data_IF_110555995557
#
_entry.id   IF_110555995557
#
_cell.length_a   1.000
_cell.length_b   1.000
_cell.length_c   1.000
_cell.angle_alpha   90.00
_cell.angle_beta   90.00
_cell.angle_gamma   90.00
#
_symmetry.space_group_name_H-M   'P 1'
#
loop_
_entity.id
_entity.type
_entity.pdbx_description
1 polymer ?
#
# COMPACT_ATOMS: atom_id res chain seq x y z
N UNK A 1 6.61 6.46 5.40
CA UNK A 1 5.60 5.57 4.68
C UNK A 1 5.45 5.46 5.41
N UNK A 2 4.17 5.75 6.28
CA UNK A 2 2.95 5.58 7.24
C UNK A 2 2.67 3.86 6.64
N UNK A 3 2.75 3.42 7.44
CA UNK A 3 1.65 2.14 7.11
C UNK A 3 0.08 2.32 6.62
N UNK A 4 -0.30 2.23 5.77
CA UNK A 4 -1.87 1.79 6.13
C UNK A 4 -2.44 0.75 6.00
N UNK A 5 -3.30 0.65 7.54
CA UNK A 5 -3.89 -0.08 7.91
C UNK A 5 -5.38 -0.46 7.70
N UNK A 6 -6.01 -1.51 7.87
CA UNK A 6 -7.42 -1.56 8.22
C UNK A 6 -8.29 -0.86 9.45
N UNK A 7 -8.57 0.22 9.19
CA UNK A 7 -9.89 0.27 10.09
C UNK A 7 -10.78 -0.24 10.29
N UNK A 8 -11.04 -0.88 12.52
CA UNK A 8 -12.28 -1.54 12.57
C UNK A 8 -13.57 -0.60 12.71
N UNK A 9 -14.50 -1.05 11.70
CA UNK A 9 -15.64 -0.62 12.22
C UNK A 9 -16.68 -1.68 13.35
N UNK A 10 -17.27 -0.89 14.18
CA UNK A 10 -17.31 0.48 14.39
C UNK A 10 -15.91 1.07 15.34
N UNK A 11 -15.80 2.14 15.28
CA UNK A 11 -14.45 3.25 15.29
C UNK A 11 -14.64 3.23 16.78
N UNK A 12 -13.08 3.52 17.63
CA UNK A 12 -13.13 3.18 18.87
C UNK A 12 -13.88 4.65 19.61
N UNK A 13 -13.44 5.36 18.85
CA UNK A 13 -13.85 7.08 19.36
C UNK A 13 -15.45 7.99 18.40
N UNK A 14 -16.01 6.42 18.32
CA UNK A 14 -17.47 6.96 17.78
C UNK A 14 -18.61 7.73 19.09
N UNK A 15 -17.95 7.81 20.07
CA UNK A 15 -18.89 8.81 20.91
C UNK A 15 -18.32 9.77 20.65
N UNK A 16 -17.34 10.17 20.61
CA UNK A 16 -16.29 11.78 19.98
C UNK A 16 -16.73 11.94 19.06
N UNK A 17 -16.77 11.54 17.96
CA UNK A 17 -17.13 11.54 16.73
C UNK A 17 -18.67 11.96 16.93
N UNK A 18 -19.46 11.14 17.07
CA UNK A 18 -20.94 11.42 17.28
C UNK A 18 -21.46 12.80 17.88
N UNK A 19 -20.74 13.10 19.12
CA UNK A 19 -20.65 14.51 19.71
C UNK A 19 -20.13 15.32 18.89
N UNK A 20 -19.21 15.37 18.02
CA UNK A 20 -18.98 16.46 16.77
C UNK A 20 -20.16 17.55 16.43
N UNK A 21 -19.81 18.74 16.40
CA UNK A 21 -21.37 18.99 15.69
C UNK A 21 -21.43 19.21 14.34
N UNK A 22 -19.97 18.28 13.55
CA UNK A 22 -20.00 18.13 12.04
C UNK A 22 -21.30 17.21 11.95
N UNK A 23 -21.81 16.28 12.94
CA UNK A 23 -22.89 14.92 12.98
C UNK A 23 -23.62 15.21 13.46
N UNK A 24 -23.91 16.61 14.19
CA UNK A 24 -25.50 16.97 14.64
C UNK A 24 -25.77 17.75 13.80
N UNK A 25 -27.76 17.74 14.10
CA UNK A 25 -28.46 18.56 12.71
C UNK A 25 -28.53 19.74 13.30
N UNK A 26 -27.65 20.27 14.04
CA UNK A 26 -28.01 21.69 13.84
C UNK A 26 -26.50 22.34 14.16
N UNK A 27 -25.64 23.03 12.85
CA UNK A 27 -26.31 24.27 12.54
C UNK A 27 -27.30 23.45 10.75
N UNK A 28 -26.65 22.67 10.56
CA UNK A 28 -26.69 21.61 9.21
C UNK A 28 -27.96 20.21 9.67
N UNK A 29 -29.12 20.51 9.03
CA UNK A 29 -29.63 18.86 8.73
C UNK A 29 -28.63 18.00 7.99
N UNK A 30 -29.30 16.23 8.61
CA UNK A 30 -28.72 15.47 7.70
C UNK A 30 -27.29 14.85 8.40
N UNK A 31 -27.34 15.32 9.41
CA UNK A 31 -26.39 14.53 10.53
C UNK A 31 -25.60 12.73 10.33
N UNK A 32 -27.02 12.39 10.20
CA UNK A 32 -27.19 10.95 9.37
C UNK A 32 -26.69 10.69 8.51
N UNK A 33 -27.07 11.38 7.76
CA UNK A 33 -26.47 11.32 6.36
C UNK A 33 -24.95 11.13 6.17
N UNK A 34 -24.51 12.52 7.08
CA UNK A 34 -23.27 12.35 6.78
C UNK A 34 -22.62 11.18 7.97
N UNK A 35 -23.03 10.53 8.96
CA UNK A 35 -22.37 9.46 9.31
C UNK A 35 -22.61 8.65 8.59
N UNK A 36 -23.52 8.09 7.70
CA UNK A 36 -23.60 7.37 6.59
C UNK A 36 -22.44 7.13 5.60
N UNK A 37 -22.27 8.25 5.26
CA UNK A 37 -21.05 8.48 4.14
C UNK A 37 -19.50 8.48 5.24
N UNK A 38 -19.62 8.81 6.28
CA UNK A 38 -18.43 8.27 6.90
C UNK A 38 -18.62 6.63 7.13
N UNK A 39 -19.30 6.18 7.47
CA UNK A 39 -18.98 4.55 7.43
C UNK A 39 -18.60 4.15 5.68
N UNK A 40 -19.56 4.64 5.00
CA UNK A 40 -19.22 4.08 3.82
C UNK A 40 -17.83 4.48 3.07
N UNK A 41 -17.34 5.72 3.41
CA UNK A 41 -15.67 6.04 3.14
C UNK A 41 -15.02 5.33 3.94
N UNK A 42 -15.19 4.30 5.25
CA UNK A 42 -14.45 4.07 5.90
C UNK A 42 -14.26 2.72 4.89
N UNK A 43 -15.11 1.82 4.63
CA UNK A 43 -15.60 0.53 3.82
C UNK A 43 -14.35 0.64 2.48
N UNK A 44 -14.89 1.96 1.90
CA UNK A 44 -14.34 2.22 0.64
C UNK A 44 -12.12 2.13 0.75
N UNK A 45 -11.93 3.02 1.92
CA UNK A 45 -10.85 2.98 2.49
C UNK A 45 -9.87 1.74 2.72
N UNK A 46 -10.70 0.50 3.44
CA UNK A 46 -10.59 -0.56 3.54
C UNK A 46 -10.39 -1.15 2.65
N UNK A 47 -11.55 -1.29 1.36
CA UNK A 47 -11.10 -1.83 0.29
C UNK A 47 -10.01 -1.79 -0.62
N UNK A 48 -9.75 -0.69 -0.53
CA UNK A 48 -8.17 0.28 -1.38
C UNK A 48 -7.44 -0.47 -0.74
N UNK A 49 -7.09 -0.71 0.58
CA UNK A 49 -5.80 -1.23 1.24
C UNK A 49 -6.10 -2.33 0.75
N UNK A 50 -7.15 -3.57 1.18
CA UNK A 50 -7.33 -4.58 0.48
C UNK A 50 -6.92 -5.10 -0.67
N UNK A 51 -6.84 -4.36 -1.87
CA UNK A 51 -6.51 -4.28 -3.43
C UNK A 51 -4.90 -3.71 -3.48
N UNK A 52 -4.06 -2.99 -2.31
CA UNK A 52 -3.04 -2.84 -2.26
C UNK A 52 -2.51 -4.00 -1.97
N UNK A 53 -2.50 -4.85 -1.00
CA UNK A 53 -1.84 -6.21 -0.82
C UNK A 53 -2.41 -7.53 -0.96
N UNK A 54 -3.23 -7.40 -1.47
CA UNK A 54 -3.94 -8.77 -2.40
C UNK A 54 -3.93 -8.81 -3.41
N UNK A 55 -3.68 -9.77 -4.24
CA UNK A 55 -3.65 -9.84 -5.53
C UNK A 55 -4.82 -10.84 -5.94
N UNK A 56 -5.34 -11.73 -4.66
CA UNK A 56 -6.53 -12.12 -5.17
C UNK A 56 -7.10 -12.96 -3.61
N UNK A 57 -8.27 -12.54 -3.63
CA UNK A 57 -9.27 -13.23 -2.54
C UNK A 57 -10.32 -13.28 -2.03
N UNK A 58 -10.44 -14.28 -1.67
CA UNK A 58 -12.23 -14.40 -0.93
C UNK A 58 -13.26 -13.92 -0.66
N UNK A 59 -14.31 -13.86 -1.32
CA UNK A 59 -15.55 -12.57 -0.78
C UNK A 59 -15.37 -12.79 0.54
N UNK A 60 -16.22 -14.31 0.88
CA UNK A 60 -16.28 -14.62 2.57
C UNK A 60 -15.06 -13.84 3.23
N UNK A 61 -13.69 -13.74 2.83
CA UNK A 61 -12.70 -13.61 3.95
C UNK A 61 -12.63 -11.46 3.89
N UNK A 62 -13.01 -10.91 2.74
CA UNK A 62 -13.03 -9.70 2.00
C UNK A 62 -14.53 -9.05 3.48
N UNK A 63 -15.61 -9.57 3.27
CA UNK A 63 -16.76 -9.27 4.53
C UNK A 63 -16.28 -9.78 5.98
N UNK A 64 -15.25 -10.75 6.24
CA UNK A 64 -14.69 -10.91 7.47
C UNK A 64 -13.99 -9.52 8.00
N UNK A 65 -13.33 -8.96 6.92
CA UNK A 65 -12.22 -8.50 7.47
C UNK A 65 -12.55 -6.89 7.81
N UNK A 66 -14.24 -6.66 6.83
CA UNK A 66 -14.85 -5.46 6.76
C UNK A 66 -16.11 -5.16 7.93
N UNK A 67 -16.25 -6.23 7.99
CA UNK A 67 -17.38 -6.92 9.52
C UNK A 67 -19.11 -6.29 8.52
N UNK A 68 -18.79 -6.69 7.47
CA UNK A 68 -20.29 -6.66 6.53
C UNK A 68 -20.31 -7.49 5.67
N UNK A 69 -21.46 -8.01 5.22
CA UNK A 69 -21.89 -8.95 4.71
C UNK A 69 -21.26 -9.10 3.08
N UNK A 70 -21.91 -10.40 2.69
CA UNK A 70 -20.75 -10.51 1.19
C UNK A 70 -21.41 -9.90 0.49
N UNK A 71 -23.09 -9.44 0.01
CA UNK A 71 -23.68 -8.47 -0.92
C UNK A 71 -23.50 -7.18 -0.61
N UNK A 72 -23.57 -6.59 0.34
CA UNK A 72 -22.70 -5.13 0.32
C UNK A 72 -21.38 -5.21 0.48
N UNK A 73 -20.07 -6.26 0.45
CA UNK A 73 -19.28 -6.01 -0.41
C UNK A 73 -19.03 -6.15 -1.43
N UNK A 74 -19.66 -7.08 -2.28
CA UNK A 74 -19.99 -7.15 -3.77
C UNK A 74 -20.26 -5.60 -3.93
N UNK A 75 -21.35 -4.66 -3.67
CA UNK A 75 -22.11 -3.28 -4.28
C UNK A 75 -20.97 -2.35 -3.94
N UNK A 76 -19.91 -2.35 -2.91
CA UNK A 76 -19.30 -1.62 -2.37
C UNK A 76 -18.13 -1.77 -3.73
N UNK A 77 -17.43 -2.92 -4.13
CA UNK A 77 -16.44 -3.22 -4.44
C UNK A 77 -17.25 -2.69 -6.13
N UNK A 78 -18.00 -3.33 -6.62
CA UNK A 78 -18.08 -2.99 -7.70
C UNK A 78 -18.65 -1.41 -8.13
N UNK A 79 -19.16 -0.39 -7.03
CA UNK A 79 -19.60 1.04 -7.32
C UNK A 79 -17.49 1.22 -7.03
N UNK A 80 -16.79 0.86 -6.44
CA UNK A 80 -15.10 1.24 -7.01
C UNK A 80 -14.86 1.05 -7.57
N UNK A 81 -14.90 -0.41 -8.59
CA UNK A 81 -14.42 -0.34 -9.98
C UNK A 81 -15.13 0.37 -11.14
N UNK A 82 -16.25 0.52 -11.11
CA UNK A 82 -17.39 1.54 -11.71
C UNK A 82 -17.00 3.14 -12.21
N UNK A 83 -16.47 3.77 -11.21
CA UNK A 83 -15.85 4.61 -10.55
C UNK A 83 -14.46 4.86 -11.08
N UNK A 84 -13.47 3.90 -11.36
CA UNK A 84 -12.52 3.72 -11.90
C UNK A 84 -11.47 3.93 -10.12
N UNK A 85 -11.56 3.75 -9.31
CA UNK A 85 -10.49 4.26 -7.95
C UNK A 85 -9.59 2.66 -7.53
N UNK A 86 -10.51 1.59 -8.03
CA UNK A 86 -9.64 0.19 -8.34
C UNK A 86 -10.03 -0.39 -8.93
N UNK A 87 -8.74 -1.56 -9.80
CA UNK A 87 -9.07 -2.32 -10.84
C UNK A 87 -9.27 -4.17 -10.15
N UNK A 88 -10.47 -4.54 -10.57
CA UNK A 88 -10.80 -5.25 -9.49
C UNK A 88 -11.89 -6.37 -10.83
N UNK A 89 -11.74 -7.72 -10.41
CA UNK A 89 -12.51 -9.04 -11.23
C UNK A 89 -12.92 -9.65 -10.08
N UNK A 90 -14.28 -9.57 -10.41
CA UNK A 90 -15.09 -10.72 -9.20
C UNK A 90 -15.42 -11.81 -10.17
N UNK A 91 -15.38 -12.86 -9.69
CA UNK A 91 -15.47 -14.42 -10.10
C UNK A 91 -16.95 -14.66 -8.96
N UNK A 92 -17.87 -14.63 -9.27
CA UNK A 92 -19.39 -14.93 -8.47
C UNK A 92 -19.14 -16.21 -8.08
N UNK A 93 -19.27 -16.73 -9.28
CA UNK A 93 -19.47 -18.40 -8.63
C UNK A 93 -18.57 -19.22 -8.55
N UNK A 94 -17.23 -18.85 -8.01
CA UNK A 94 -15.98 -18.68 -7.37
C UNK A 94 -16.03 -18.30 -6.16
N UNK A 95 -16.49 -17.58 -6.04
CA UNK A 95 -16.65 -16.74 -4.59
C UNK A 95 -14.95 -15.68 -4.32
N UNK A 96 -14.36 -15.47 -5.50
CA UNK A 96 -13.21 -14.69 -5.28
C UNK A 96 -13.19 -13.42 -6.21
N UNK A 97 -11.83 -12.44 -5.38
CA UNK A 97 -11.97 -11.44 -6.05
C UNK A 97 -10.65 -11.39 -6.36
N UNK A 98 -10.26 -10.73 -7.73
CA UNK A 98 -8.96 -10.49 -8.39
C UNK A 98 -8.45 -9.10 -7.62
N UNK A 99 -7.55 -8.84 -7.69
CA UNK A 99 -7.24 -7.03 -7.81
C UNK A 99 -6.23 -6.95 -8.75
N UNK A 100 -5.87 -6.17 -9.32
CA UNK A 100 -5.29 -5.24 -10.28
C UNK A 100 -5.06 -5.24 -11.95
N UNK A 101 -4.85 -5.17 -12.55
CA UNK A 101 -4.27 -5.45 -14.19
C UNK A 101 -4.07 -6.56 -14.60
N UNK A 102 -4.94 -7.35 -15.35
CA UNK A 102 -4.18 -8.53 -16.00
C UNK A 102 -3.13 -8.20 -16.55
N UNK A 103 -1.82 -8.52 -16.03
CA UNK A 103 -0.40 -8.66 -16.81
C UNK A 103 -0.61 -9.41 -17.92
N UNK A 104 -0.02 -8.48 -19.39
CA UNK A 104 0.37 -9.56 -20.42
C UNK A 104 1.70 -10.31 -20.39
N UNK A 105 1.62 -11.05 -20.94
CA UNK A 105 2.79 -11.41 -21.50
C UNK A 105 3.95 -11.01 -21.69
N UNK A 106 3.86 -10.18 -22.36
CA UNK A 106 4.92 -8.95 -22.84
C UNK A 106 5.08 -7.55 -21.62
N UNK A 107 3.81 -7.62 -20.81
CA UNK A 107 4.05 -6.99 -19.72
C UNK A 107 5.02 -7.64 -18.68
N UNK A 108 5.09 -8.67 -18.28
CA UNK A 108 5.56 -9.57 -17.11
C UNK A 108 7.01 -9.58 -17.95
N UNK A 109 7.42 -10.02 -18.94
CA UNK A 109 8.86 -9.89 -19.78
C UNK A 109 9.54 -7.94 -19.62
N UNK A 110 9.09 -7.57 -19.93
CA UNK A 110 9.48 -6.35 -19.96
C UNK A 110 9.92 -5.43 -18.43
N UNK A 111 8.61 -5.51 -17.45
CA UNK A 111 9.05 -5.91 -15.85
C UNK A 111 10.71 -7.11 -15.65
N UNK A 112 10.12 -7.95 -15.67
CA UNK A 112 11.79 -8.84 -15.62
C UNK A 112 12.39 -7.99 -16.26
N UNK A 113 12.65 -7.65 -17.16
CA UNK A 113 13.84 -7.18 -18.22
C UNK A 113 14.46 -5.77 -17.26
N UNK A 114 13.36 -4.76 -16.86
CA UNK A 114 13.86 -3.58 -15.63
C UNK A 114 14.29 -3.74 -15.11
N UNK A 115 13.87 -5.29 -13.99
CA UNK A 115 14.41 -6.21 -12.65
C UNK A 115 16.03 -6.33 -13.10
N UNK A 116 15.93 -7.14 -14.22
CA UNK A 116 17.20 -7.74 -14.78
C UNK A 116 18.29 -6.24 -14.48
N UNK A 117 17.97 -5.27 -15.65
CA UNK A 117 18.68 -3.97 -15.45
C UNK A 117 19.17 -3.48 -14.21
N UNK A 118 18.28 -2.98 -13.75
CA UNK A 118 18.46 -2.54 -12.38
C UNK A 118 19.25 -3.68 -11.21
N UNK A 119 19.19 -4.78 -11.02
CA UNK A 119 19.95 -5.36 -10.30
C UNK A 119 21.93 -5.53 -10.94
N UNK A 120 22.04 -5.87 -12.28
CA UNK A 120 23.29 -5.31 -12.91
C UNK A 120 23.85 -4.02 -12.66
N UNK A 121 22.72 -2.66 -12.62
CA UNK A 121 23.34 -1.37 -11.82
C UNK A 121 23.39 -1.26 -10.73
N UNK A 122 23.14 -1.96 -9.67
CA UNK A 122 23.28 -1.95 -8.23
C UNK A 122 24.26 -3.03 -7.93
N UNK A 123 24.37 -3.69 -9.08
CA UNK A 123 25.95 -4.25 -8.47
C UNK A 123 27.11 -3.61 -9.23
N UNK A 124 26.86 -3.30 -10.42
CA UNK A 124 28.24 -2.17 -10.90
C UNK A 124 28.57 -1.11 -9.47
N UNK A 125 27.58 -0.26 -9.20
CA UNK A 125 27.45 0.22 -8.11
C UNK A 125 28.24 -0.16 -6.55
N UNK A 126 27.85 -1.44 -6.47
CA UNK A 126 28.58 -1.95 -5.54
C UNK A 126 30.29 -2.33 -5.59
N UNK A 127 30.73 -2.62 -6.75
CA UNK A 127 31.61 -2.80 -7.01
C UNK A 127 32.79 -1.02 -7.03
N UNK A 128 31.97 -0.67 -8.07
CA UNK A 128 32.67 0.84 -7.39
C UNK A 128 32.84 1.04 -6.48
N UNK A 129 32.00 1.02 -5.64
CA UNK A 129 31.98 1.27 -4.10
C UNK A 129 32.82 0.56 -3.45
N UNK A 130 32.76 -0.35 -3.48
CA UNK A 130 34.37 -1.32 -2.53
C UNK A 130 35.59 -0.69 -3.42
N UNK A 131 35.66 -0.61 -4.58
CA UNK A 131 36.65 -0.16 -5.15
C UNK A 131 37.53 1.14 -4.43
N UNK A 132 36.02 2.45 -4.53
CA UNK A 132 36.45 3.56 -3.92
C UNK A 132 37.01 3.57 -2.62
N UNK A 133 36.37 2.35 -1.43
CA UNK A 133 36.52 2.06 -0.12
C UNK A 133 37.98 1.55 -0.02
N UNK A 134 38.45 0.74 -0.77
CA UNK A 134 39.77 -0.07 -1.08
C UNK A 134 41.18 1.14 -1.24
N UNK A 135 40.41 1.89 -2.35
CA UNK A 135 41.47 3.14 -2.27
C UNK A 135 41.83 3.83 -1.26
N UNK A 136 40.25 4.14 -0.82
CA UNK A 136 40.73 5.43 0.70
C UNK A 136 41.60 4.38 1.62
N UNK A 137 41.01 3.36 1.98
CA UNK A 137 41.84 2.54 3.32
C UNK A 137 43.34 2.33 2.49
N UNK A 138 43.98 2.43 1.38
CA UNK A 138 44.81 2.50 1.16
C UNK A 138 45.88 3.22 1.00
N UNK A 139 45.19 4.61 0.67
CA UNK A 139 46.22 5.91 0.73
C UNK A 139 45.81 6.46 2.90
N UNK A 140 44.82 6.13 3.47
CA UNK A 140 44.91 6.42 4.73
C UNK A 140 46.25 5.52 5.53
N UNK A 141 46.12 4.38 5.06
CA UNK A 141 47.21 3.30 5.40
C UNK A 141 48.75 3.79 4.79
N UNK A 142 49.10 4.62 4.00
CA UNK A 142 50.11 5.03 3.73
C UNK A 142 49.89 6.21 4.38
N UNK A 143 49.27 7.31 4.60
CA UNK A 143 49.33 8.59 5.18
C UNK A 143 49.71 8.32 6.64
N UNK A 144 49.13 6.98 7.19
CA UNK A 144 49.64 6.98 8.67
C UNK A 144 50.89 6.64 8.88
N UNK A 145 51.51 5.98 7.68
CA UNK A 145 52.92 4.98 7.25
C UNK A 145 54.12 6.52 7.35
N UNK A 146 53.52 7.39 6.75
CA UNK A 146 54.33 8.96 6.28
C UNK A 146 54.27 9.68 7.72
N UNK A 147 53.38 9.75 8.26
CA UNK A 147 53.48 10.04 10.01
C UNK A 147 54.46 9.74 11.24
N UNK A 148 54.16 8.36 11.18
CA UNK A 148 54.97 7.36 11.51
C UNK A 148 56.55 7.69 11.89
N UNK A 149 56.86 7.78 10.07
CA UNK A 149 58.29 7.80 9.97
C UNK A 149 58.66 9.31 10.09
N UNK A 150 57.78 10.02 10.10
CA UNK A 150 58.25 12.04 10.30
C UNK A 150 58.16 11.94 11.70
N UNK A 151 57.61 11.04 12.48
CA UNK A 151 57.53 11.51 13.99
C UNK A 151 58.68 10.56 14.68
N UNK A 152 59.57 9.45 14.28
CA UNK A 152 60.89 9.38 14.32
C UNK A 152 62.31 10.28 14.15
#
# INVERSE_FOLDING_TARGET
>A
MTTVVLLSWPLPYEATLKAHEVFQNTPHEGGEGRWALLRRRVIQHNIRVIATYYSCIEMDRVASLLDITKDEAESEISELVCSNFIEAKIDRPAGTVEFGKRKGTFDRLNSWAADVTSLLDRVDLCSHLIQKERMVHAARAKNAALLARNAS
#
